data_IF_907768522006
#
_entry.id   IF_907768522006
#
_cell.length_a   1.000
_cell.length_b   1.000
_cell.length_c   1.000
_cell.angle_alpha   90.00
_cell.angle_beta   90.00
_cell.angle_gamma   90.00
#
_symmetry.space_group_name_H-M   'P 1'
#
loop_
_entity.id
_entity.type
_entity.pdbx_description
1 polymer ?
#
# COMPACT_ATOMS: atom_id res chain seq x y z
N UNK A 1 -4.65 -8.29 -1.07
CA UNK A 1 -3.88 -9.57 -0.53
C UNK A 1 -3.41 -9.40 1.07
N UNK A 2 -4.34 -9.33 2.07
CA UNK A 2 -3.57 -9.50 3.34
C UNK A 2 -2.39 -10.13 4.00
N UNK A 3 -1.17 -9.68 3.97
CA UNK A 3 0.12 -10.80 3.78
C UNK A 3 0.22 -10.39 5.48
N UNK A 4 0.35 -11.56 6.52
CA UNK A 4 -0.58 -11.61 7.67
C UNK A 4 0.68 -11.38 9.16
N UNK A 5 1.43 -10.00 8.35
CA UNK A 5 2.43 -9.03 9.49
C UNK A 5 1.34 -8.55 10.08
N UNK A 6 0.62 -8.60 11.24
CA UNK A 6 -0.12 -7.92 11.94
C UNK A 6 0.39 -6.53 12.37
N UNK A 7 0.37 -5.56 11.72
CA UNK A 7 1.34 -4.41 12.64
C UNK A 7 0.42 -3.96 14.13
N UNK A 8 0.95 -4.47 14.98
CA UNK A 8 0.46 -4.49 16.59
C UNK A 8 0.38 -2.88 16.80
N UNK A 9 -0.60 -1.97 16.03
CA UNK A 9 -0.83 -1.21 16.59
C UNK A 9 -1.45 -0.94 17.68
N UNK A 10 0.00 -0.25 19.01
CA UNK A 10 -0.69 -0.29 20.42
C UNK A 10 -0.78 1.15 21.03
N UNK A 11 -2.83 0.88 20.40
CA UNK A 11 -3.53 2.64 20.61
C UNK A 11 -3.77 2.79 22.14
N UNK A 12 -2.71 2.80 23.16
CA UNK A 12 -3.64 3.64 24.14
C UNK A 12 -3.89 5.14 24.23
N UNK A 13 -5.49 4.86 24.63
CA UNK A 13 -6.34 5.56 24.63
C UNK A 13 -6.44 7.16 24.21
N UNK A 14 -6.95 6.42 23.02
CA UNK A 14 -7.17 8.23 21.97
C UNK A 14 -8.26 9.32 22.32
N UNK A 15 -8.23 9.45 23.38
CA UNK A 15 -8.98 10.64 23.75
C UNK A 15 -7.59 11.96 24.47
N UNK A 16 -7.70 12.85 23.72
CA UNK A 16 -7.09 14.16 24.27
C UNK A 16 -5.79 14.51 23.83
N UNK A 17 -5.41 15.75 23.08
CA UNK A 17 -4.63 16.54 23.18
C UNK A 17 -3.15 15.86 22.20
N UNK A 18 -2.75 17.01 21.13
CA UNK A 18 -1.60 16.27 20.71
C UNK A 18 -0.37 16.20 21.33
N UNK A 19 -0.19 16.34 22.57
CA UNK A 19 1.00 15.62 23.13
C UNK A 19 0.76 14.35 23.39
N UNK A 20 -0.05 13.77 23.26
CA UNK A 20 0.49 12.10 23.54
C UNK A 20 0.94 11.38 22.42
N UNK A 21 0.59 11.76 21.24
CA UNK A 21 1.24 11.05 19.65
C UNK A 21 2.60 10.97 20.18
N UNK A 22 3.66 11.61 20.77
CA UNK A 22 4.79 11.49 21.17
C UNK A 22 5.59 10.49 21.74
N UNK A 23 4.20 9.64 22.50
CA UNK A 23 4.84 8.96 22.99
C UNK A 23 3.45 7.49 22.70
N UNK A 24 3.46 7.44 21.80
CA UNK A 24 2.94 5.75 21.29
C UNK A 24 3.86 5.39 20.36
N UNK A 25 4.67 4.23 21.18
CA UNK A 25 5.32 2.85 20.71
C UNK A 25 4.38 1.83 19.37
N UNK A 26 5.08 2.16 18.27
CA UNK A 26 4.25 1.18 17.22
C UNK A 26 5.46 0.65 16.73
N UNK A 27 5.47 -0.75 16.89
CA UNK A 27 5.84 -1.61 16.67
C UNK A 27 5.25 -2.88 15.55
N UNK A 28 6.51 -3.52 15.32
CA UNK A 28 6.19 -4.81 13.98
C UNK A 28 7.30 -5.75 14.77
N UNK A 29 6.46 -6.98 15.45
CA UNK A 29 6.88 -8.18 16.35
C UNK A 29 7.87 -7.51 17.39
N UNK A 30 7.11 -6.59 18.54
CA UNK A 30 7.83 -5.97 19.42
C UNK A 30 8.99 -5.39 19.07
N UNK A 31 9.35 -4.80 17.97
CA UNK A 31 10.46 -4.09 17.76
C UNK A 31 10.05 -2.97 17.42
N UNK A 32 10.74 -1.72 17.88
CA UNK A 32 9.54 -0.36 17.55
C UNK A 32 10.21 0.02 15.62
N UNK A 33 9.03 0.58 14.82
CA UNK A 33 9.23 0.37 13.57
C UNK A 33 10.34 1.51 13.32
N UNK A 34 10.66 2.42 14.15
CA UNK A 34 11.93 3.36 13.86
C UNK A 34 13.27 2.93 14.01
N UNK A 35 13.25 1.56 14.73
CA UNK A 35 14.56 0.62 14.58
C UNK A 35 15.10 0.22 13.27
N UNK A 36 13.33 -0.23 12.54
CA UNK A 36 14.00 -0.96 11.06
C UNK A 36 14.68 0.05 10.06
N UNK A 37 15.12 -0.59 9.24
CA UNK A 37 15.35 -0.12 8.02
C UNK A 37 14.24 0.89 7.03
N UNK A 38 14.13 1.79 6.63
CA UNK A 38 12.82 2.53 5.67
C UNK A 38 12.69 1.94 4.62
N UNK A 39 13.68 1.62 4.05
CA UNK A 39 13.37 1.55 2.17
C UNK A 39 12.63 -0.05 3.19
N UNK A 40 13.56 -1.34 3.45
CA UNK A 40 12.84 -2.55 3.59
C UNK A 40 11.45 -2.39 4.42
N UNK A 41 10.95 -1.61 5.43
CA UNK A 41 9.89 -1.38 6.19
C UNK A 41 9.01 -1.52 4.65
N UNK A 42 8.97 0.24 3.66
CA UNK A 42 8.03 0.30 3.13
C UNK A 42 8.15 -0.84 1.72
N UNK A 43 8.97 -1.39 1.72
CA UNK A 43 9.20 -2.89 0.19
C UNK A 43 8.29 -3.40 0.47
N UNK A 44 7.65 -4.06 1.99
CA UNK A 44 6.99 -4.48 2.55
C UNK A 44 5.24 -4.05 2.90
N UNK A 45 4.98 -3.52 3.23
CA UNK A 45 3.55 -2.55 3.02
C UNK A 45 3.38 -1.69 1.99
N UNK A 46 1.95 -2.21 1.49
CA UNK A 46 1.37 -2.04 1.04
C UNK A 46 0.33 -0.48 1.64
N UNK A 47 0.48 0.52 0.68
CA UNK A 47 -0.69 1.44 1.32
C UNK A 47 -1.62 2.37 0.23
N UNK A 48 -3.04 1.92 0.78
CA UNK A 48 -3.92 2.67 0.01
C UNK A 48 -4.65 4.08 0.94
N UNK A 49 -4.81 5.02 0.12
CA UNK A 49 -4.99 6.66 0.22
C UNK A 49 -6.38 6.84 0.58
N UNK A 50 -6.84 7.41 1.04
CA UNK A 50 -8.40 7.96 0.99
C UNK A 50 -8.63 8.66 -0.23
N UNK A 51 -7.47 9.29 -0.58
CA UNK A 51 -7.68 10.13 -1.66
C UNK A 51 -6.53 9.46 -2.91
N UNK A 52 -6.45 8.50 -3.78
CA UNK A 52 -5.97 8.15 -4.08
C UNK A 52 -4.90 8.52 -5.31
N UNK A 53 -3.78 9.02 -5.73
CA UNK A 53 -3.05 9.82 -6.43
C UNK A 53 -3.09 8.75 -8.03
N UNK A 54 -3.49 9.24 -8.45
CA UNK A 54 -3.28 8.71 -10.10
C UNK A 54 -2.53 9.38 -10.96
N UNK A 55 -1.23 9.28 -11.87
CA UNK A 55 0.00 9.43 -12.89
C UNK A 55 -0.96 9.61 -14.02
N UNK A 56 -0.87 10.90 -14.67
CA UNK A 56 -0.76 10.72 -16.12
C UNK A 56 0.22 9.47 -16.85
N UNK A 57 -0.09 8.37 -17.22
CA UNK A 57 0.07 7.22 -17.57
C UNK A 57 -1.09 6.40 -17.69
N UNK A 58 -0.53 5.45 -18.40
CA UNK A 58 -1.09 4.31 -18.35
C UNK A 58 -1.91 3.44 -17.29
N UNK A 59 -2.96 2.68 -17.75
CA UNK A 59 -3.20 2.00 -15.94
C UNK A 59 -1.79 0.98 -15.17
N UNK A 60 -1.47 0.24 -16.73
CA UNK A 60 -0.41 -0.58 -16.14
C UNK A 60 1.21 -0.18 -15.56
N UNK A 61 1.22 1.26 -16.15
CA UNK A 61 2.50 1.95 -15.51
C UNK A 61 1.91 2.78 -14.20
N UNK A 62 0.80 3.19 -13.98
CA UNK A 62 0.07 2.75 -12.89
C UNK A 62 0.36 2.30 -11.76
N UNK A 63 0.11 1.40 -12.38
CA UNK A 63 0.23 -0.36 -11.63
C UNK A 63 1.37 -0.66 -10.91
N UNK A 64 2.45 -0.72 -11.99
CA UNK A 64 3.94 -0.86 -11.77
C UNK A 64 4.74 0.52 -11.08
N UNK A 65 4.04 1.17 -10.95
CA UNK A 65 4.83 2.14 -9.81
C UNK A 65 5.11 2.28 -8.54
N UNK A 66 4.87 0.72 -8.33
CA UNK A 66 4.87 0.13 -6.56
C UNK A 66 6.23 -1.22 -6.94
N UNK A 67 6.28 -1.21 -8.61
CA UNK A 67 7.19 -2.49 -8.30
C UNK A 67 7.43 -2.95 -10.06
N UNK A 68 8.46 -1.81 -11.04
CA UNK A 68 8.87 -2.01 -12.46
C UNK A 68 9.21 -3.28 -12.77
N UNK A 69 9.21 -4.41 -12.23
CA UNK A 69 9.30 -5.52 -12.56
C UNK A 69 8.50 -6.22 -12.76
N UNK A 70 7.61 -6.20 -12.89
CA UNK A 70 5.84 -6.57 -12.52
C UNK A 70 5.44 -6.96 -14.07
N UNK A 71 5.44 -8.17 -14.62
CA UNK A 71 5.07 -8.77 -16.21
C UNK A 71 4.10 -8.13 -16.14
N UNK A 72 3.14 -8.30 -17.90
CA UNK A 72 1.63 -7.95 -17.80
C UNK A 72 0.59 -8.75 -17.31
N UNK A 73 1.35 -10.00 -17.14
CA UNK A 73 0.44 -11.29 -16.44
C UNK A 73 -0.36 -10.64 -15.05
N UNK A 74 1.47 -10.34 -14.15
CA UNK A 74 0.88 -9.64 -12.49
C UNK A 74 0.03 -8.75 -12.60
N UNK A 75 0.39 -7.92 -13.81
CA UNK A 75 -0.62 -6.21 -13.99
C UNK A 75 -1.84 -6.94 -13.93
N UNK A 76 -2.51 -7.77 -15.17
CA UNK A 76 -3.79 -8.31 -15.00
C UNK A 76 -4.13 -9.64 -13.69
N UNK A 77 -3.54 -9.99 -13.20
CA UNK A 77 -3.83 -10.43 -12.06
C UNK A 77 -4.48 -9.55 -10.73
N UNK A 78 -3.16 -8.60 -10.84
CA UNK A 78 -3.57 -7.35 -9.80
C UNK A 78 -5.00 -6.36 -10.21
N UNK A 79 -5.54 -6.44 -11.11
CA UNK A 79 -6.50 -6.08 -11.58
C UNK A 79 -7.83 -7.10 -11.38
N UNK A 80 -7.86 -8.15 -11.88
CA UNK A 80 -8.46 -9.18 -10.90
C UNK A 80 -8.80 -9.57 -9.49
N UNK A 81 -7.69 -9.81 -9.04
CA UNK A 81 -7.43 -9.32 -7.34
C UNK A 81 -8.62 -8.21 -6.81
N UNK A 82 -8.00 -6.92 -7.26
CA UNK A 82 -8.70 -5.72 -7.08
C UNK A 82 -10.01 -5.91 -7.65
N UNK A 83 -10.65 -6.73 -8.38
CA UNK A 83 -11.94 -6.29 -9.18
C UNK A 83 -12.22 -5.47 -10.31
N UNK A 84 -11.13 -4.96 -10.73
CA UNK A 84 -10.94 -3.42 -11.42
C UNK A 84 -10.71 -4.11 -13.29
N UNK A 85 -10.47 -5.93 -13.43
CA UNK A 85 -10.47 -6.15 -15.32
C UNK A 85 -11.81 -5.56 -15.84
N UNK A 86 -12.88 -6.19 -15.38
CA UNK A 86 -14.27 -5.73 -15.83
C UNK A 86 -14.62 -4.33 -16.65
N UNK A 87 -14.22 -3.57 -15.51
CA UNK A 87 -14.11 -1.94 -15.95
C UNK A 87 -13.17 -1.23 -17.08
N UNK A 88 -11.57 -2.05 -16.62
CA UNK A 88 -10.64 -1.78 -17.31
C UNK A 88 -10.35 -2.30 -18.84
N UNK A 89 -10.75 -3.64 -18.98
CA UNK A 89 -11.30 -3.94 -20.34
C UNK A 89 -12.16 -3.17 -21.27
N UNK A 90 -13.07 -2.82 -20.47
CA UNK A 90 -13.85 -1.37 -21.58
C UNK A 90 -13.41 0.12 -21.73
N UNK A 91 -12.24 0.86 -20.96
CA UNK A 91 -11.73 1.89 -21.07
C UNK A 91 -10.77 1.58 -22.58
N UNK A 92 -10.87 1.83 -23.50
CA UNK A 92 -11.09 1.43 -24.84
C UNK A 92 -9.86 1.63 -25.48
N UNK A 93 -8.45 2.48 -24.54
CA UNK A 93 -7.17 2.93 -25.21
C UNK A 93 -6.19 3.02 -24.53
N UNK A 94 -6.47 2.76 -23.08
CA UNK A 94 -5.49 3.77 -22.33
C UNK A 94 -4.32 2.27 -21.08
N UNK A 95 -4.59 1.08 -21.58
CA UNK A 95 -4.65 0.19 -20.65
C UNK A 95 -2.98 -0.32 -20.92
N UNK A 96 -2.13 -0.52 -21.98
CA UNK A 96 -0.46 -0.26 -21.67
C UNK A 96 0.00 0.53 -22.49
#
# INVERSE_FOLDING_TARGET
>A
MFLSNKIDVNMGKLYETKEVINNIKITLDDIPLRDFNINWLRSTIGVVQQEPIIFVATVAENIRMGDDSLTNEDVEEACRMANAQGFISKLSEVFF
#
